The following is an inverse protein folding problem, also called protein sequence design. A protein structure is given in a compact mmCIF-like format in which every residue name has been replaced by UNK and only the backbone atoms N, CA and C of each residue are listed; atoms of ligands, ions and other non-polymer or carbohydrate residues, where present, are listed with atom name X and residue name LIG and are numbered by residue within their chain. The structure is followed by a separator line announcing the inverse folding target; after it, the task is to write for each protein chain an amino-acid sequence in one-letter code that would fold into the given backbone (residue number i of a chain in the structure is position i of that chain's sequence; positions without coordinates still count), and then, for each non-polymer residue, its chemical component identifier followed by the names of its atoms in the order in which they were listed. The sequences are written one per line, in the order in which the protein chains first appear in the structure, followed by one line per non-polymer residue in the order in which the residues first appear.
data_IF_476596739222
#
_entry.id   IF_476596739222
#
_cell.length_a   1.000
_cell.length_b   1.000
_cell.length_c   1.000
_cell.angle_alpha   90.00
_cell.angle_beta   90.00
_cell.angle_gamma   90.00
#
_symmetry.space_group_name_H-M   'P 1'
#
loop_
_entity.id
_entity.type
_entity.pdbx_description
1 polymer ?
#
# COMPACT_ATOMS: atom_id res chain seq x y z
N UNK A 1 -1.12 15.62 -13.22
CA UNK A 1 -2.35 16.54 -13.07
C UNK A 1 -2.21 17.41 -11.81
N UNK A 2 -3.09 18.56 -11.71
CA UNK A 2 -3.29 18.98 -10.47
C UNK A 2 -4.25 19.56 -10.32
N UNK A 3 -5.16 18.54 -10.07
CA UNK A 3 -6.76 19.24 -9.85
C UNK A 3 -6.55 19.08 -8.44
N UNK A 4 -7.76 20.11 -7.62
CA UNK A 4 -7.79 20.80 -6.32
C UNK A 4 -8.28 19.15 -5.45
N UNK A 5 -9.02 18.98 -5.96
CA UNK A 5 -9.58 17.67 -5.21
C UNK A 5 -9.44 16.37 -5.77
N UNK A 6 -8.63 16.17 -6.68
CA UNK A 6 -8.11 15.00 -7.50
C UNK A 6 -6.72 14.59 -8.41
N UNK A 7 -5.99 14.96 -6.98
CA UNK A 7 -4.16 15.69 -8.15
C UNK A 7 -3.95 14.14 -8.00
N UNK A 8 -3.75 13.64 -9.29
CA UNK A 8 -2.73 13.03 -10.17
C UNK A 8 -1.34 13.15 -10.14
N UNK A 9 -0.44 13.29 -9.21
CA UNK A 9 0.17 13.57 -9.14
C UNK A 9 1.58 12.34 -9.48
N UNK A 10 2.45 11.59 -10.20
CA UNK A 10 3.27 10.63 -10.49
C UNK A 10 4.00 10.86 -9.42
N UNK A 11 3.72 9.70 -8.74
CA UNK A 11 5.06 8.99 -7.44
C UNK A 11 4.03 9.34 -6.21
N UNK A 12 2.99 9.44 -6.50
CA UNK A 12 2.12 9.85 -5.19
C UNK A 12 1.05 8.61 -5.10
N UNK A 13 0.95 7.62 -3.80
CA UNK A 13 0.34 6.51 -3.22
C UNK A 13 -0.79 6.79 -2.85
N UNK A 14 -2.03 6.13 -2.38
CA UNK A 14 -2.58 6.42 -1.57
C UNK A 14 -2.97 4.89 -1.02
N UNK A 15 -3.04 4.63 0.31
CA UNK A 15 -3.12 3.39 1.07
C UNK A 15 -4.69 3.77 1.85
N UNK A 16 -6.34 3.35 1.57
CA UNK A 16 -7.19 3.42 2.12
C UNK A 16 -7.12 1.55 2.57
N UNK A 17 -8.11 1.64 3.71
CA UNK A 17 -8.68 0.13 4.09
C UNK A 17 -10.05 0.42 5.45
N UNK A 18 -11.05 -0.45 4.31
CA UNK A 18 -12.34 -1.16 5.29
C UNK A 18 -11.72 -1.29 6.96
N UNK A 19 -11.84 -1.28 7.75
CA UNK A 19 -11.67 -1.96 8.90
C UNK A 19 -12.52 -2.95 9.66
N UNK A 20 -13.37 -3.28 8.66
CA UNK A 20 -14.48 -3.87 8.81
C UNK A 20 -14.16 -5.36 9.60
N UNK A 21 -15.04 -6.34 9.41
CA UNK A 21 -15.09 -8.22 9.94
C UNK A 21 -13.52 -8.61 9.43
N UNK A 22 -14.04 -8.44 8.40
CA UNK A 22 -12.70 -8.89 7.24
C UNK A 22 -12.41 -7.15 6.60
N UNK A 23 -10.68 -7.17 6.72
CA UNK A 23 -10.08 -5.82 6.71
C UNK A 23 -9.84 -6.14 5.27
N UNK A 24 -10.22 -5.35 4.44
CA UNK A 24 -9.45 -5.13 2.75
C UNK A 24 -9.06 -3.54 2.98
N UNK A 25 -7.44 -4.06 2.01
CA UNK A 25 -6.91 -2.81 1.89
C UNK A 25 -7.02 -2.74 0.67
N UNK A 26 -6.40 -0.86 -0.01
CA UNK A 26 -6.62 -0.38 -1.28
C UNK A 26 -5.47 0.54 -1.46
N UNK A 27 -4.44 -0.08 -2.21
CA UNK A 27 -3.64 0.96 -3.01
C UNK A 27 -3.47 1.25 -4.09
N UNK A 28 -3.69 2.80 -3.92
CA UNK A 28 -4.12 3.27 -5.83
C UNK A 28 -2.67 4.03 -5.71
N UNK A 29 -2.06 3.97 -6.89
CA UNK A 29 -0.38 4.69 -7.26
C UNK A 29 -0.67 5.35 -8.71
N UNK A 30 -0.60 6.81 -8.46
CA UNK A 30 -0.38 6.81 -10.02
C UNK A 30 1.12 7.27 -10.60
N UNK A 31 1.45 6.75 -11.49
CA UNK A 31 2.15 6.06 -11.79
C UNK A 31 2.63 7.17 -13.52
N UNK A 32 4.21 6.80 -13.15
CA UNK A 32 4.56 8.00 -14.47
C UNK A 32 4.39 7.68 -16.04
N UNK A 33 3.56 6.24 -16.39
CA UNK A 33 3.01 5.55 -17.28
C UNK A 33 2.31 6.86 -18.12
N UNK A 34 2.20 7.22 -19.33
CA UNK A 34 1.13 7.91 -19.84
C UNK A 34 0.69 6.87 -21.02
N UNK A 35 -0.70 6.34 -21.60
CA UNK A 35 -1.23 5.91 -22.22
C UNK A 35 -1.88 7.00 -23.00
N UNK A 36 -1.57 6.12 -24.78
CA UNK A 36 -2.34 7.01 -25.65
C UNK A 36 -3.81 6.51 -25.56
N UNK A 37 -5.12 7.25 -25.61
CA UNK A 37 -6.37 6.89 -25.31
C UNK A 37 -7.02 7.78 -25.98
N UNK A 38 -7.97 7.55 -27.07
CA UNK A 38 -8.60 8.33 -28.29
C UNK A 38 -7.59 9.35 -28.99
N UNK A 39 -6.59 9.11 -29.12
CA UNK A 39 -5.53 10.16 -29.12
C UNK A 39 -4.98 11.39 -28.34
N UNK A 40 -5.20 11.01 -27.27
CA UNK A 40 -5.08 11.85 -25.97
C UNK A 40 -3.88 11.35 -25.22
N UNK A 41 -2.94 12.13 -24.44
CA UNK A 41 -2.33 11.58 -23.42
C UNK A 41 -3.24 11.53 -22.12
N UNK A 42 -3.51 10.34 -21.53
CA UNK A 42 -3.60 10.05 -20.78
C UNK A 42 -2.98 9.32 -19.47
N UNK A 43 -2.94 10.02 -17.94
CA UNK A 43 -2.11 9.50 -16.93
C UNK A 43 -2.70 8.15 -16.44
N UNK A 44 -1.64 6.79 -16.31
CA UNK A 44 -1.88 5.90 -15.32
C UNK A 44 -2.08 5.72 -14.08
N UNK A 45 -3.05 5.35 -13.78
CA UNK A 45 -2.92 4.91 -11.79
C UNK A 45 -3.62 3.39 -11.70
N UNK A 46 -2.62 2.77 -10.82
CA UNK A 46 -2.91 1.73 -10.34
C UNK A 46 -3.68 1.65 -9.02
N UNK A 47 -4.91 0.57 -9.39
CA UNK A 47 -5.56 0.40 -7.99
C UNK A 47 -5.37 -0.71 -7.30
N UNK A 48 -5.08 -1.68 -6.59
CA UNK A 48 -4.96 -3.17 -6.08
C UNK A 48 -5.83 -3.07 -4.71
N UNK A 49 -6.62 -4.46 -4.82
CA UNK A 49 -7.24 -4.50 -3.63
C UNK A 49 -6.84 -5.92 -2.88
N UNK A 50 -6.15 -5.64 -1.83
CA UNK A 50 -6.04 -6.56 -1.06
C UNK A 50 -7.29 -7.25 0.18
N UNK A 51 -7.52 -8.49 0.30
CA UNK A 51 -7.64 -9.09 1.08
C UNK A 51 -7.27 -10.39 1.77
N UNK A 52 -6.71 -10.68 3.23
CA UNK A 52 -6.06 -10.92 3.45
C UNK A 52 -4.17 -11.74 2.98
N UNK A 53 -3.98 -10.26 2.77
CA UNK A 53 -3.00 -9.92 1.61
C UNK A 53 -2.64 -10.79 0.86
N UNK A 54 -3.82 -11.59 -0.21
CA UNK A 54 -3.81 -11.74 -1.76
C UNK A 54 -4.38 -10.40 -2.20
N UNK A 55 -4.26 -10.16 -3.21
CA UNK A 55 -4.77 -9.33 -4.06
C UNK A 55 -6.35 -9.64 -5.06
N UNK A 56 -7.01 -9.50 -4.88
CA UNK A 56 -8.39 -9.72 -5.15
C UNK A 56 -8.78 -8.97 -6.42
N UNK A 57 -8.19 -8.11 -6.69
CA UNK A 57 -8.07 -6.89 -8.13
C UNK A 57 -7.24 -5.98 -8.25
N UNK A 58 -6.58 -5.81 -9.39
CA UNK A 58 -5.65 -5.24 -9.77
C UNK A 58 -6.16 -4.46 -10.93
N UNK A 59 -6.37 -3.25 -10.97
CA UNK A 59 -6.90 -2.14 -11.74
C UNK A 59 -5.99 -1.03 -12.24
N UNK A 60 -6.10 -0.79 -13.71
CA UNK A 60 -5.04 0.05 -14.40
C UNK A 60 -6.03 1.45 -14.99
N UNK A 61 -6.31 2.32 -14.58
CA UNK A 61 -6.92 3.30 -15.18
C UNK A 61 -5.94 4.61 -15.84
N UNK A 62 -7.12 4.79 -16.55
CA UNK A 62 -6.21 6.19 -17.66
C UNK A 62 -7.08 7.33 -17.16
N UNK A 63 -6.15 8.57 -16.84
CA UNK A 63 -7.23 10.17 -16.61
C UNK A 63 -6.36 11.13 -17.39
N UNK A 64 -7.62 11.96 -18.11
CA UNK A 64 -6.66 13.04 -18.72
C UNK A 64 -7.99 14.30 -17.70
N UNK A 65 -6.54 14.85 -17.99
CA UNK A 65 -7.15 16.92 -17.51
C UNK A 65 -7.14 17.41 -18.48
N UNK A 66 -8.01 18.49 -18.72
CA UNK A 66 -8.68 19.13 -20.28
C UNK A 66 -7.95 20.60 -20.03
N UNK A 67 -7.90 21.54 -20.63
CA UNK A 67 -7.93 22.93 -20.23
C UNK A 67 -8.10 23.34 -19.62
N UNK A 68 -9.70 23.61 -19.12
CA UNK A 68 -10.36 23.96 -18.24
C UNK A 68 -10.22 23.77 -16.92
N UNK A 69 -9.91 22.36 -16.71
CA UNK A 69 -9.38 21.62 -15.28
C UNK A 69 -9.94 20.09 -15.25
N UNK A 70 -10.83 20.33 -15.84
CA UNK A 70 -12.17 19.26 -15.55
C UNK A 70 -11.03 17.42 -15.68
N UNK A 71 -11.24 16.75 -14.66
CA UNK A 71 -10.68 15.50 -14.82
C UNK A 71 -11.63 14.50 -15.37
N UNK A 72 -10.69 13.62 -16.19
CA UNK A 72 -11.79 12.82 -17.56
C UNK A 72 -11.70 11.11 -16.70
N UNK A 73 -12.21 10.50 -16.70
CA UNK A 73 -11.94 8.93 -16.70
C UNK A 73 -12.07 8.09 -18.18
N UNK A 74 -11.13 7.82 -18.61
CA UNK A 74 -10.73 7.60 -20.11
C UNK A 74 -11.01 5.89 -20.35
N UNK A 75 -10.75 5.28 -19.38
CA UNK A 75 -11.05 3.53 -19.52
C UNK A 75 -10.38 2.74 -18.40
N UNK A 76 -10.37 1.66 -18.26
CA UNK A 76 -10.13 0.89 -17.34
C UNK A 76 -9.41 -0.48 -17.76
N UNK A 77 -8.46 -1.15 -17.10
CA UNK A 77 -8.03 -2.61 -17.39
C UNK A 77 -8.13 -3.31 -16.03
N UNK A 78 -8.53 -4.51 -16.06
CA UNK A 78 -9.13 -4.77 -14.43
C UNK A 78 -8.83 -6.36 -14.67
N UNK A 79 -8.25 -6.59 -13.49
CA UNK A 79 -7.87 -8.00 -13.22
C UNK A 79 -8.00 -8.64 -11.64
N UNK A 80 -9.40 -9.47 -11.95
CA UNK A 80 -9.94 -9.54 -10.55
C UNK A 80 -9.77 -11.29 -10.39
N UNK A 81 -9.08 -11.43 -9.28
CA UNK A 81 -8.39 -12.86 -8.90
C UNK A 81 -9.49 -13.82 -8.30
N UNK A 82 -9.95 -15.14 -8.73
CA UNK A 82 -10.22 -16.17 -7.47
C UNK A 82 -9.34 -16.58 -6.59
N UNK A 83 -9.28 -16.77 -5.59
CA UNK A 83 -8.41 -18.18 -5.16
C UNK A 83 -9.32 -19.34 -4.59
N UNK A 84 -8.42 -20.08 -4.13
CA UNK A 84 -9.28 -21.45 -3.53
C UNK A 84 -8.49 -21.56 -2.01
N UNK A 85 -8.89 -22.22 -1.09
CA UNK A 85 -8.91 -22.23 0.18
C UNK A 85 -7.26 -22.29 0.64
N UNK A 86 -6.40 -22.52 -0.37
CA UNK A 86 -4.76 -22.90 -0.29
C UNK A 86 -3.76 -21.80 -1.03
N UNK A 87 -4.66 -21.01 -1.15
CA UNK A 87 -4.16 -19.13 -1.84
C UNK A 87 -3.92 -19.40 -3.29
N UNK A 88 -4.06 -20.27 -4.08
CA UNK A 88 -3.50 -20.59 -5.35
C UNK A 88 -4.74 -19.89 -6.52
N UNK A 89 -4.36 -19.07 -7.22
CA UNK A 89 -5.16 -18.75 -8.52
C UNK A 89 -6.18 -19.56 -9.11
N UNK A 90 -7.50 -19.83 -8.95
CA UNK A 90 -8.35 -20.25 -9.39
C UNK A 90 -8.80 -19.80 -10.79
N UNK A 91 -8.92 -18.75 -10.85
CA UNK A 91 -9.44 -17.75 -11.96
C UNK A 91 -9.09 -16.16 -12.37
N UNK A 92 -9.15 -15.42 -13.06
CA UNK A 92 -8.81 -14.71 -13.33
C UNK A 92 -9.70 -13.79 -14.25
N UNK A 93 -10.84 -13.04 -14.08
CA UNK A 93 -11.42 -12.28 -14.94
C UNK A 93 -11.35 -10.91 -15.12
N UNK A 94 -11.51 -10.19 -16.33
CA UNK A 94 -11.51 -9.02 -16.79
C UNK A 94 -12.87 -8.39 -16.70
N UNK A 95 -13.70 -8.43 -15.89
CA UNK A 95 -14.70 -7.47 -15.95
C UNK A 95 -14.39 -5.98 -15.52
N UNK A 96 -15.83 -5.30 -16.19
CA UNK A 96 -15.45 -4.48 -16.09
C UNK A 96 -14.47 -3.24 -16.97
N UNK A 97 -13.29 -3.95 -17.81
CA UNK A 97 -12.79 -3.63 -18.46
C UNK A 97 -13.14 -2.43 -19.57
N UNK A 98 -13.27 -1.59 -19.90
CA UNK A 98 -13.08 -0.47 -21.06
C UNK A 98 -12.32 0.54 -21.64
N UNK A 99 -12.42 1.17 -23.05
CA UNK A 99 -11.22 2.07 -23.31
C UNK A 99 -12.09 3.33 -23.83
N UNK A 100 -11.81 4.14 -24.02
CA UNK A 100 -12.79 5.44 -24.50
C UNK A 100 -12.29 5.64 -26.26
N UNK A 101 -13.71 5.25 -26.60
CA UNK A 101 -13.47 5.00 -28.22
C UNK A 101 -13.33 4.15 -29.03
N UNK A 102 -13.53 2.68 -27.88
CA UNK A 102 -13.11 1.26 -28.45
C UNK A 102 -15.23 0.79 -28.26
N UNK A 103 -15.09 -0.42 -28.69
CA UNK A 103 -16.43 -1.18 -28.42
C UNK A 103 -15.31 -2.63 -28.22
N UNK A 104 -15.27 -2.94 -26.90
CA UNK A 104 -14.55 -3.59 -25.86
C UNK A 104 -15.53 -4.88 -26.18
N UNK A 105 -16.60 -4.96 -25.81
CA UNK A 105 -17.64 -5.68 -25.70
C UNK A 105 -18.62 -6.56 -26.85
N UNK A 106 -18.46 -6.00 -27.73
CA UNK A 106 -18.45 -6.23 -29.33
C UNK A 106 -20.03 -5.90 -28.98
N UNK A 107 -20.98 -4.45 -28.61
CA UNK A 107 -21.81 -4.38 -28.26
C UNK A 107 -22.44 -3.34 -29.63
N UNK A 108 -21.23 -3.38 -30.53
CA UNK A 108 -21.75 -2.33 -31.70
C UNK A 108 -21.76 -0.73 -31.38
N UNK A 109 -21.76 -0.28 -30.05
CA UNK A 109 -21.68 1.43 -29.54
C UNK A 109 -20.35 1.03 -29.05
N UNK A 110 -19.47 2.02 -29.05
CA UNK A 110 -18.01 2.97 -28.88
C UNK A 110 -18.19 3.21 -26.86
N UNK A 111 -17.27 2.92 -26.55
CA UNK A 111 -17.37 3.69 -25.16
C UNK A 111 -16.71 4.96 -24.93
N UNK A 112 -17.34 6.16 -24.30
CA UNK A 112 -17.10 7.33 -23.74
C UNK A 112 -16.59 7.92 -22.45
N UNK A 113 -15.86 8.55 -22.68
CA UNK A 113 -15.02 9.11 -21.12
C UNK A 113 -15.63 10.05 -20.71
N UNK A 114 -16.63 9.75 -19.61
CA UNK A 114 -16.94 11.08 -18.89
C UNK A 114 -16.12 11.83 -17.68
N UNK A 115 -16.48 12.89 -16.97
CA UNK A 115 -15.90 13.70 -15.71
C UNK A 115 -16.16 12.73 -15.10
N UNK A 116 -14.81 12.72 -14.11
CA UNK A 116 -14.90 11.85 -13.23
C UNK A 116 -14.67 13.01 -11.74
N UNK A 117 -14.22 14.00 -12.12
CA UNK A 117 -14.17 15.84 -11.26
C UNK A 117 -14.22 16.97 -12.60
N UNK A 118 -15.20 17.29 -12.11
CA UNK A 118 -15.80 18.68 -12.14
C UNK A 118 -14.01 19.64 -11.94
N UNK A 119 -14.10 20.55 -12.90
CA UNK A 119 -12.90 22.07 -12.35
C UNK A 119 -13.25 22.84 -10.89
N UNK A 120 -14.31 22.91 -11.21
CA UNK A 120 -15.28 23.73 -10.56
C UNK A 120 -16.05 23.16 -10.01
N UNK A 121 -16.02 22.21 -9.23
CA UNK A 121 -17.26 21.74 -8.72
C UNK A 121 -18.52 22.53 -7.79
N UNK A 122 -19.94 22.59 -8.36
CA UNK A 122 -21.06 23.41 -7.21
C UNK A 122 -22.04 22.12 -6.90
N UNK A 123 -22.54 22.26 -5.85
CA UNK A 123 -23.17 21.61 -5.39
C UNK A 123 -24.76 21.23 -6.07
N UNK A 124 -24.74 20.11 -6.38
CA UNK A 124 -26.26 19.46 -7.33
C UNK A 124 -25.71 19.77 -9.00
N UNK A 125 -24.12 19.54 -9.36
CA UNK A 125 -23.82 19.44 -10.62
C UNK A 125 -23.77 17.38 -10.61
N UNK A 126 -24.38 17.24 -11.82
CA UNK A 126 -24.52 15.75 -12.22
C UNK A 126 -23.82 15.60 -13.58
N UNK A 127 -23.31 14.33 -13.47
CA UNK A 127 -22.76 14.23 -15.16
C UNK A 127 -22.20 12.99 -14.97
N UNK A 128 -22.18 12.29 -15.89
CA UNK A 128 -21.36 10.82 -16.49
C UNK A 128 -20.11 10.71 -15.93
N UNK A 129 -19.33 9.74 -15.06
CA UNK A 129 -18.17 9.51 -14.84
C UNK A 129 -17.78 8.79 -16.57
N UNK A 130 -18.39 8.10 -16.85
CA UNK A 130 -18.20 6.80 -18.19
C UNK A 130 -19.58 6.26 -18.80
N UNK A 131 -19.93 6.17 -20.02
CA UNK A 131 -20.45 5.86 -21.04
C UNK A 131 -20.66 5.01 -21.77
N UNK A 132 -20.84 3.61 -21.47
CA UNK A 132 -20.75 2.16 -22.73
C UNK A 132 -22.10 1.85 -22.06
N UNK A 133 -23.07 1.80 -23.18
CA UNK A 133 -24.86 1.25 -23.22
C UNK A 133 -24.61 -0.12 -22.48
N UNK A 134 -25.19 -0.43 -21.54
CA UNK A 134 -25.59 -1.38 -20.91
C UNK A 134 -24.96 -2.23 -20.25
N UNK A 135 -22.89 -1.39 -20.17
CA UNK A 135 -21.81 -2.00 -19.72
C UNK A 135 -21.15 -1.22 -18.97
N UNK A 136 -21.33 0.04 -18.50
CA UNK A 136 -21.15 0.86 -17.52
C UNK A 136 -21.65 2.46 -17.76
N UNK A 137 -22.40 2.61 -16.87
CA UNK A 137 -23.04 3.71 -16.88
C UNK A 137 -22.67 4.90 -16.06
N UNK A 138 -21.58 4.88 -15.31
CA UNK A 138 -21.56 5.45 -13.77
C UNK A 138 -21.75 6.98 -13.93
N UNK A 139 -22.21 7.71 -12.91
CA UNK A 139 -22.65 8.67 -12.31
C UNK A 139 -22.06 9.53 -11.13
N UNK A 140 -21.85 10.75 -11.00
CA UNK A 140 -21.63 11.64 -9.94
C UNK A 140 -22.29 12.58 -10.37
N UNK A 141 -22.71 12.71 -8.82
CA UNK A 141 -23.51 14.24 -8.26
C UNK A 141 -22.69 14.70 -7.43
N UNK A 142 -22.32 15.93 -7.23
CA UNK A 142 -22.22 16.67 -6.30
C UNK A 142 -22.58 17.22 -5.50
N UNK A 143 -22.77 16.75 -3.53
CA UNK A 143 -23.66 17.29 -2.70
C UNK A 143 -23.43 18.14 -1.97
N UNK A 144 -21.74 18.22 -1.42
CA UNK A 144 -21.54 19.11 -0.74
C UNK A 144 -20.30 19.51 -0.95
N UNK A 145 -19.78 20.38 -0.40
CA UNK A 145 -18.42 21.26 -0.71
C UNK A 145 -17.74 21.64 0.57
N UNK A 146 -18.21 20.87 2.03
CA UNK A 146 -18.33 21.85 3.20
C UNK A 146 -18.36 20.25 3.88
N UNK A 147 -18.76 19.59 3.22
CA UNK A 147 -18.29 18.03 4.36
C UNK A 147 -17.47 17.56 5.51
N UNK A 148 -17.82 17.72 6.88
CA UNK A 148 -16.73 17.48 7.61
C UNK A 148 -16.70 16.11 7.81
N UNK A 149 -15.46 15.13 7.98
CA UNK A 149 -15.51 13.84 7.69
C UNK A 149 -14.17 14.19 8.88
N UNK A 150 -14.54 12.72 9.90
CA UNK A 150 -13.31 12.57 10.78
C UNK A 150 -13.38 11.02 10.41
N UNK A 151 -11.88 10.61 10.26
CA UNK A 151 -11.32 9.33 10.26
C UNK A 151 -11.18 8.21 11.34
N UNK A 152 -11.22 7.16 11.23
CA UNK A 152 -11.16 6.34 12.09
C UNK A 152 -10.11 6.62 13.28
N UNK A 153 -8.68 7.24 12.59
CA UNK A 153 -7.59 7.62 12.82
C UNK A 153 -7.59 8.72 13.93
N UNK A 154 -8.98 9.87 14.08
CA UNK A 154 -9.33 10.81 14.32
C UNK A 154 -8.95 12.04 13.76
N UNK A 155 -8.11 11.85 12.57
CA UNK A 155 -7.50 12.64 11.43
C UNK A 155 -9.37 13.52 10.93
N UNK A 156 -9.20 14.63 10.81
CA UNK A 156 -10.66 15.91 10.57
C UNK A 156 -9.84 16.34 9.19
N UNK A 157 -10.98 16.36 8.14
CA UNK A 157 -10.93 17.03 6.70
C UNK A 157 -12.44 17.46 6.82
N UNK A 158 -11.79 18.57 6.03
CA UNK A 158 -13.47 19.22 4.85
C UNK A 158 -13.62 18.88 3.99
N UNK A 159 -14.19 18.46 3.38
CA UNK A 159 -14.25 17.68 2.34
C UNK A 159 -15.70 18.13 1.27
N UNK A 160 -15.24 18.45 -0.37
CA UNK A 160 -16.18 17.62 -1.44
C UNK A 160 -16.80 16.67 -1.34
N UNK A 161 -18.30 16.56 -1.35
CA UNK A 161 -18.58 15.24 -0.83
C UNK A 161 -19.45 14.82 -2.82
N UNK A 162 -19.24 13.77 -2.97
CA UNK A 162 -20.09 13.02 -4.78
C UNK A 162 -20.88 11.90 -3.81
N UNK A 163 -21.83 11.63 -4.70
CA UNK A 163 -22.96 10.52 -4.61
C UNK A 163 -22.21 9.81 -5.94
N UNK A 164 -21.76 8.76 -5.99
CA UNK A 164 -21.69 7.71 -7.44
C UNK A 164 -22.52 6.90 -7.08
N UNK A 165 -23.39 6.56 -8.53
CA UNK A 165 -24.13 5.40 -9.12
C UNK A 165 -24.00 5.05 -10.42
N UNK A 166 -25.12 4.47 -10.74
CA UNK A 166 -25.27 3.86 -11.68
C UNK A 166 -26.40 3.36 -12.12
N UNK A 167 -27.32 3.77 -12.91
CA UNK A 167 -28.32 3.83 -13.90
C UNK A 167 -29.02 2.34 -14.00
N UNK A 168 -27.56 1.25 -14.19
CA UNK A 168 -28.30 -0.49 -14.53
C UNK A 168 -28.16 -0.94 -13.06
N UNK A 169 -27.83 -0.34 -12.07
CA UNK A 169 -28.42 -1.12 -10.89
C UNK A 169 -28.75 -0.05 -9.34
N UNK A 170 -30.43 0.65 -9.87
CA UNK A 170 -30.65 1.16 -9.12
C UNK A 170 -30.61 1.63 -7.84
N UNK A 171 -30.54 2.13 -6.58
CA UNK A 171 -30.45 2.20 -5.59
C UNK A 171 -29.55 2.23 -4.37
N UNK A 172 -28.32 1.40 -5.64
CA UNK A 172 -26.94 0.84 -4.91
C UNK A 172 -26.57 2.46 -5.16
N UNK A 173 -25.96 3.06 -4.13
CA UNK A 173 -24.70 4.47 -4.60
C UNK A 173 -23.74 4.11 -3.26
N UNK A 174 -22.99 5.09 -3.65
CA UNK A 174 -21.79 5.75 -2.42
C UNK A 174 -21.68 6.95 -2.21
N UNK A 175 -20.89 7.44 -1.14
CA UNK A 175 -20.51 8.16 -0.89
C UNK A 175 -19.02 9.00 -0.97
N UNK A 176 -18.25 9.39 -1.86
CA UNK A 176 -17.19 9.47 -1.80
C UNK A 176 -16.91 11.28 -1.43
N UNK A 177 -15.57 10.98 -0.49
CA UNK A 177 -15.21 12.22 0.23
C UNK A 177 -13.61 12.58 -0.41
N UNK A 178 -13.62 13.77 -0.91
CA UNK A 178 -12.61 14.43 -1.43
C UNK A 178 -11.48 15.61 -0.23
N UNK A 179 -10.65 15.69 0.02
CA UNK A 179 -10.02 16.48 0.81
C UNK A 179 -8.98 17.52 -0.33
N UNK A 180 -9.01 18.23 -0.15
CA UNK A 180 -8.09 19.33 -1.21
C UNK A 180 -6.63 19.35 -1.13
N UNK A 181 -5.77 19.06 -2.20
CA UNK A 181 -4.52 18.34 -2.21
C UNK A 181 -4.30 17.20 -2.08
N UNK A 182 -5.32 16.04 -1.37
CA UNK A 182 -5.00 14.79 -0.98
C UNK A 182 -5.39 14.00 -2.17
N UNK A 183 -7.22 14.40 -2.34
CA UNK A 183 -7.70 13.49 -3.09
C UNK A 183 -9.01 12.92 -1.89
N UNK A 184 -9.75 11.44 -2.32
CA UNK A 184 -10.18 10.49 -1.97
C UNK A 184 -9.85 10.82 -0.60
N UNK A 185 -10.64 10.71 0.66
CA UNK A 185 -10.05 10.26 2.15
C UNK A 185 -11.25 9.60 2.77
N UNK A 186 -12.13 8.95 1.87
CA UNK A 186 -12.99 8.18 2.60
C UNK A 186 -14.22 8.19 1.78
N UNK A 187 -15.20 6.19 1.32
CA UNK A 187 -16.07 6.00 0.73
C UNK A 187 -17.25 5.42 1.72
N UNK A 188 -18.16 5.68 1.35
CA UNK A 188 -19.02 5.25 2.43
C UNK A 188 -20.71 5.25 2.22
N UNK A 189 -21.04 4.20 2.22
CA UNK A 189 -22.44 4.18 2.50
C UNK A 189 -23.06 5.28 2.62
N UNK A 190 -24.59 5.81 2.19
CA UNK A 190 -25.21 6.83 2.47
C UNK A 190 -25.26 6.84 3.59
N UNK A 191 -25.26 8.48 4.03
CA UNK A 191 -25.56 9.14 6.01
C UNK A 191 -24.82 7.71 6.78
N UNK A 192 -24.15 7.11 6.19
CA UNK A 192 -22.83 6.34 7.05
C UNK A 192 -21.84 8.00 7.74
N UNK A 193 -22.05 8.09 9.43
CA UNK A 193 -21.00 8.50 9.75
C UNK A 193 -19.67 7.83 10.51
N UNK A 194 -18.93 6.42 9.88
CA UNK A 194 -17.90 5.71 10.02
C UNK A 194 -18.44 4.73 9.03
N UNK A 195 -16.95 3.74 8.94
CA UNK A 195 -17.04 2.42 7.69
C UNK A 195 -17.20 2.57 6.69
N UNK A 196 -16.79 2.05 5.66
CA UNK A 196 -16.55 1.79 4.28
C UNK A 196 -15.05 1.78 4.56
N UNK A 197 -14.41 2.26 3.30
CA UNK A 197 -13.10 2.38 2.76
C UNK A 197 -12.56 4.19 3.69
N UNK A 198 -11.39 4.06 3.80
CA UNK A 198 -11.17 5.46 4.52
C UNK A 198 -9.22 5.38 4.45
N UNK A 199 -8.95 6.45 4.02
CA UNK A 199 -7.58 6.36 4.01
C UNK A 199 -6.61 6.27 5.43
N UNK A 200 -5.93 5.90 4.98
CA UNK A 200 -4.44 5.50 5.97
C UNK A 200 -3.15 6.01 5.88
N UNK A 201 -2.80 6.22 4.28
CA UNK A 201 -1.89 7.40 4.33
C UNK A 201 -1.49 7.32 3.15
N UNK A 202 -0.63 8.66 2.53
CA UNK A 202 -0.37 9.25 1.47
C UNK A 202 1.16 9.40 1.07
N UNK A 203 1.53 8.31 0.43
CA UNK A 203 3.43 8.19 0.26
C UNK A 203 3.11 8.98 -1.14
N UNK A 204 4.60 10.10 -0.35
CA UNK A 204 4.83 10.92 -1.91
C UNK A 204 6.67 10.51 -2.19
N UNK A 205 7.03 9.79 -3.17
CA UNK A 205 7.95 9.12 -3.12
C UNK A 205 9.11 10.60 -4.00
N UNK A 206 8.46 11.63 -4.36
CA UNK A 206 8.86 12.58 -4.52
C UNK A 206 9.70 13.89 -3.11
N UNK A 207 8.88 13.46 -2.22
CA UNK A 207 8.62 14.62 -1.71
C UNK A 207 9.62 15.24 -0.13
N UNK A 208 9.06 13.76 0.63
CA UNK A 208 9.85 12.98 1.93
C UNK A 208 9.28 12.53 3.26
N UNK A 209 8.88 11.35 2.61
CA UNK A 209 8.11 10.37 3.39
C UNK A 209 9.62 9.78 4.55
N UNK A 210 10.79 10.14 3.83
CA UNK A 210 12.02 9.01 4.45
C UNK A 210 12.19 10.37 5.46
N UNK A 211 12.39 9.43 6.90
CA UNK A 211 12.90 9.87 8.29
C UNK A 211 13.78 10.57 8.53
N UNK A 212 14.35 12.01 8.90
CA UNK A 212 14.86 12.87 9.10
C UNK A 212 16.01 11.75 10.01
N UNK A 213 16.82 11.08 9.50
CA UNK A 213 18.00 10.04 10.32
C UNK A 213 19.09 11.25 11.06
N UNK A 214 19.13 12.10 10.43
CA UNK A 214 20.36 13.28 11.03
C UNK A 214 19.96 14.52 12.48
N UNK A 215 18.53 14.42 12.35
CA UNK A 215 17.85 14.45 13.65
C UNK A 215 17.18 13.37 14.55
N UNK A 216 17.53 12.37 14.36
CA UNK A 216 17.81 11.47 15.68
C UNK A 216 18.94 11.64 16.35
N UNK A 217 18.51 10.93 17.65
CA UNK A 217 19.92 10.65 18.44
C UNK A 217 19.61 9.17 19.28
N UNK A 218 20.61 8.79 19.58
CA UNK A 218 21.12 7.72 20.12
C UNK A 218 22.20 7.69 21.40
N UNK A 219 21.45 7.51 22.52
CA UNK A 219 22.02 7.26 23.84
C UNK A 219 22.23 5.78 24.03
N UNK A 220 21.64 4.92 23.83
CA UNK A 220 21.19 3.85 24.33
C UNK A 220 21.12 2.92 23.39
N UNK A 221 21.36 2.93 21.86
CA UNK A 221 20.58 2.04 21.13
C UNK A 221 20.33 0.79 20.38
N UNK A 222 21.17 0.19 21.65
CA UNK A 222 21.00 -1.37 21.85
C UNK A 222 19.74 -1.64 22.20
N UNK A 223 19.50 -1.16 23.38
CA UNK A 223 18.20 -1.30 24.28
C UNK A 223 17.14 -1.19 23.26
N UNK A 224 16.67 -2.03 22.48
CA UNK A 224 15.19 -1.94 21.68
C UNK A 224 13.85 -2.22 22.75
N UNK A 225 12.98 -1.70 23.71
CA UNK A 225 12.32 -2.09 24.61
C UNK A 225 10.91 -1.31 23.86
N UNK A 226 10.73 -1.41 22.75
CA UNK A 226 9.40 -0.72 21.86
C UNK A 226 8.33 -2.02 22.83
N UNK A 227 7.12 -1.35 23.20
CA UNK A 227 6.15 -2.41 23.33
C UNK A 227 5.67 -3.42 22.45
N UNK A 228 5.68 -2.53 20.88
CA UNK A 228 5.04 -4.05 19.55
C UNK A 228 6.26 -4.42 19.04
N UNK A 229 7.95 -4.02 19.70
CA UNK A 229 8.74 -4.60 19.09
C UNK A 229 10.01 -4.58 19.50
N UNK A 230 10.26 -5.31 20.91
CA UNK A 230 11.19 -5.54 21.32
C UNK A 230 12.77 -6.68 21.16
N UNK A 231 13.57 -6.02 21.20
CA UNK A 231 14.30 -7.16 20.81
C UNK A 231 15.27 -7.06 22.20
N UNK A 232 15.28 -8.62 22.24
CA UNK A 232 15.74 -8.60 23.74
C UNK A 232 16.67 -9.87 23.80
N UNK A 233 17.97 -9.53 23.52
CA UNK A 233 18.82 -10.59 23.06
C UNK A 233 18.95 -12.01 23.76
N UNK A 234 18.59 -13.16 22.92
CA UNK A 234 18.35 -14.50 23.33
C UNK A 234 17.08 -14.86 22.68
N UNK A 235 16.08 -13.70 22.59
CA UNK A 235 14.50 -14.54 21.80
C UNK A 235 14.76 -15.08 20.86
N UNK A 236 14.20 -15.83 20.74
CA UNK A 236 13.95 -16.85 19.06
C UNK A 236 12.35 -17.16 19.11
N UNK A 237 12.10 -16.45 17.79
CA UNK A 237 10.60 -16.36 17.58
C UNK A 237 10.91 -18.07 16.70
N UNK A 238 9.19 -18.58 16.32
CA UNK A 238 9.09 -19.39 15.27
C UNK A 238 7.94 -18.98 14.38
N UNK A 239 7.37 -18.83 13.08
CA UNK A 239 6.58 -19.27 12.35
C UNK A 239 6.41 -20.13 11.33
N UNK A 240 5.56 -20.72 11.25
CA UNK A 240 5.12 -21.77 10.39
C UNK A 240 3.61 -21.29 10.01
N UNK A 241 4.01 -21.68 8.20
CA UNK A 241 3.11 -21.95 7.29
C UNK A 241 3.07 -23.33 6.13
N UNK A 242 1.77 -23.18 6.03
CA UNK A 242 1.89 -24.45 4.96
C UNK A 242 1.64 -23.55 3.54
N UNK A 243 2.50 -23.85 2.51
CA UNK A 243 2.61 -22.93 1.28
C UNK A 243 2.26 -24.18 0.19
N UNK A 244 2.28 -23.68 -1.11
CA UNK A 244 2.10 -25.02 -2.41
C UNK A 244 3.30 -25.57 -2.57
N UNK A 245 4.46 -24.68 -2.16
CA UNK A 245 5.94 -25.35 -2.23
C UNK A 245 6.10 -26.13 -0.79
N UNK A 246 5.35 -26.03 0.12
CA UNK A 246 5.63 -27.28 1.19
C UNK A 246 5.46 -26.59 2.66
N UNK A 247 6.13 -26.85 3.84
CA UNK A 247 5.77 -26.04 4.61
C UNK A 247 7.31 -24.83 4.77
N UNK A 248 6.90 -23.74 4.89
CA UNK A 248 7.44 -22.25 5.47
C UNK A 248 7.92 -22.20 6.53
N UNK A 249 8.59 -22.49 6.98
CA UNK A 249 9.11 -22.46 8.67
C UNK A 249 9.91 -20.91 8.70
N UNK A 250 9.78 -20.01 9.44
CA UNK A 250 10.84 -19.12 9.65
C UNK A 250 11.13 -18.43 10.98
N UNK A 251 12.43 -18.46 11.08
CA UNK A 251 13.63 -18.69 13.18
C UNK A 251 14.02 -17.23 12.54
N UNK A 252 13.44 -16.17 13.64
CA UNK A 252 13.61 -15.37 13.95
C UNK A 252 14.85 -14.89 15.23
N UNK A 253 15.84 -14.64 15.50
CA UNK A 253 17.00 -14.94 17.01
C UNK A 253 17.41 -13.41 16.90
N UNK A 254 17.19 -12.71 18.06
CA UNK A 254 17.85 -11.95 18.63
C UNK A 254 19.26 -11.88 19.21
N UNK A 255 20.23 -11.81 18.85
CA UNK A 255 21.66 -11.74 18.84
C UNK A 255 22.19 -11.04 20.16
N UNK A 256 22.98 -11.62 20.37
CA UNK A 256 23.90 -11.20 21.64
C UNK A 256 24.79 -10.06 20.69
N UNK A 257 25.15 -9.82 19.42
CA UNK A 257 26.07 -9.35 19.06
C UNK A 257 25.78 -7.97 18.02
N UNK A 258 26.45 -7.14 18.11
CA UNK A 258 25.93 -5.79 18.10
C UNK A 258 27.51 -5.40 16.38
N UNK A 259 26.26 -4.64 15.66
CA UNK A 259 26.97 -3.85 14.58
C UNK A 259 26.76 -2.20 14.38
N UNK A 260 28.03 -1.96 14.23
CA UNK A 260 28.27 -0.48 13.90
C UNK A 260 28.01 0.18 12.76
N UNK A 261 26.15 0.80 12.48
CA UNK A 261 26.10 0.89 11.34
C UNK A 261 25.91 2.46 10.39
N UNK A 262 26.07 3.15 9.77
CA UNK A 262 25.79 4.71 10.10
C UNK A 262 26.32 5.20 11.63
N UNK A 263 27.77 4.94 12.13
CA UNK A 263 27.95 5.24 13.71
C UNK A 263 27.11 5.16 14.37
N UNK A 264 25.81 4.72 14.47
CA UNK A 264 25.29 4.28 15.26
C UNK A 264 25.29 2.08 15.86
N UNK A 265 25.51 1.61 17.21
CA UNK A 265 25.33 0.50 17.44
C UNK A 265 23.83 -0.05 17.30
N UNK A 266 24.12 -1.05 16.66
CA UNK A 266 22.96 -1.71 16.16
C UNK A 266 22.26 -3.33 16.36
N UNK A 267 21.46 -3.42 17.16
CA UNK A 267 20.78 -5.01 17.62
C UNK A 267 21.06 -5.66 15.99
N UNK A 268 21.45 -6.92 16.14
CA UNK A 268 21.49 -7.43 15.11
C UNK A 268 20.36 -8.94 15.07
N UNK A 269 19.71 -8.93 14.04
CA UNK A 269 18.64 -9.77 14.71
C UNK A 269 19.13 -10.50 13.24
N UNK A 270 18.80 -12.24 13.02
CA UNK A 270 18.87 -13.10 12.14
C UNK A 270 17.42 -13.63 12.11
N UNK A 271 17.37 -13.82 10.75
CA UNK A 271 16.31 -14.35 10.33
C UNK A 271 16.73 -15.62 9.53
N UNK A 272 16.21 -16.65 9.69
CA UNK A 272 16.00 -17.73 8.74
C UNK A 272 15.16 -18.51 7.56
N UNK A 273 14.63 -18.13 6.99
CA UNK A 273 13.15 -19.02 6.00
C UNK A 273 14.22 -20.25 5.81
N UNK A 274 12.80 -21.34 5.55
CA UNK A 274 12.97 -22.58 6.07
C UNK A 274 12.27 -23.25 4.40
N UNK A 275 12.13 -23.76 3.45
CA UNK A 275 11.44 -24.82 2.51
C UNK A 275 11.68 -26.15 3.04
N UNK A 276 11.04 -26.79 3.57
CA UNK A 276 10.59 -28.40 3.81
C UNK A 276 11.98 -28.76 4.37
N UNK A 277 12.70 -27.66 5.35
CA UNK A 277 13.92 -28.13 6.02
C UNK A 277 15.01 -27.60 5.47
N UNK A 278 14.88 -27.07 4.01
CA UNK A 278 15.81 -26.33 3.66
C UNK A 278 16.15 -25.03 3.91
N UNK A 279 17.54 -24.47 4.20
CA UNK A 279 17.42 -23.09 4.00
C UNK A 279 17.34 -22.52 3.11
N UNK A 280 16.73 -21.96 2.56
CA UNK A 280 16.24 -20.79 1.52
C UNK A 280 17.08 -19.61 1.78
N UNK A 281 17.18 -19.05 3.20
CA UNK A 281 17.18 -17.30 3.49
C UNK A 281 17.68 -17.72 4.76
N UNK A 282 19.00 -16.22 4.62
CA UNK A 282 19.65 -16.22 6.16
C UNK A 282 20.27 -15.31 6.10
N UNK A 283 19.73 -14.33 6.37
CA UNK A 283 19.27 -12.81 7.00
C UNK A 283 20.22 -11.92 8.16
N UNK A 284 20.38 -11.39 8.51
CA UNK A 284 21.28 -10.58 9.28
C UNK A 284 20.26 -9.33 9.40
N UNK A 285 19.73 -8.60 10.21
CA UNK A 285 18.79 -7.23 10.31
C UNK A 285 19.73 -6.58 11.56
N UNK A 286 19.63 -5.65 11.16
CA UNK A 286 20.17 -4.12 12.28
C UNK A 286 19.16 -3.42 12.71
N UNK A 287 18.80 -3.19 13.71
CA UNK A 287 18.25 -1.97 14.41
C UNK A 287 18.56 -1.58 15.69
N UNK A 288 18.24 -0.20 15.74
CA UNK A 288 18.64 0.67 16.72
C UNK A 288 16.90 1.08 17.08
N UNK A 289 16.98 1.54 18.48
CA UNK A 289 16.23 2.74 18.77
C UNK A 289 16.68 4.08 19.73
N UNK A 290 16.42 4.74 18.60
CA UNK A 290 16.22 6.39 19.41
C UNK A 290 16.14 6.68 20.37
N UNK A 291 16.14 8.12 20.91
CA UNK A 291 16.15 9.02 22.09
C UNK A 291 14.56 8.97 22.47
N UNK A 292 14.19 8.98 21.29
CA UNK A 292 12.68 9.33 21.10
C UNK A 292 11.49 7.97 21.34
N UNK A 293 12.41 7.14 21.68
CA UNK A 293 11.10 5.50 21.34
C UNK A 293 11.22 5.28 19.95
N UNK A 294 11.74 5.52 18.94
CA UNK A 294 11.69 4.83 17.68
C UNK A 294 12.54 3.97 17.83
N UNK A 295 12.04 2.90 16.54
CA UNK A 295 12.85 1.66 16.18
C UNK A 295 13.25 2.07 14.67
N UNK A 296 14.72 2.23 14.24
CA UNK A 296 15.11 2.21 13.00
C UNK A 296 15.71 1.09 12.45
N UNK A 297 15.47 0.74 11.30
CA UNK A 297 15.72 -0.51 10.44
C UNK A 297 16.76 0.00 9.60
N UNK A 298 18.22 -0.29 9.72
CA UNK A 298 19.56 -0.10 9.28
C UNK A 298 20.22 -0.44 8.42
N UNK A 299 19.41 -1.50 7.84
CA UNK A 299 19.73 -2.29 6.68
C UNK A 299 20.06 -3.68 7.21
N UNK A 300 20.61 -4.82 5.81
CA UNK A 300 20.57 -6.43 6.36
C UNK A 300 21.40 -6.71 5.38
N UNK A 301 22.28 -8.19 5.75
CA UNK A 301 23.00 -9.19 4.98
C UNK A 301 22.12 -10.36 4.74
N UNK A 302 22.18 -10.48 3.59
CA UNK A 302 21.56 -11.66 2.97
C UNK A 302 21.96 -12.87 2.23
N UNK A 303 21.90 -13.94 2.83
CA UNK A 303 22.24 -15.17 1.79
C UNK A 303 21.21 -15.65 1.45
N UNK A 304 21.24 -15.76 -0.23
CA UNK A 304 19.65 -16.45 -0.55
C UNK A 304 20.48 -18.00 -1.13
N UNK A 305 19.72 -18.73 -0.69
CA UNK A 305 20.45 -20.46 -1.34
C UNK A 305 19.55 -20.87 -2.08
N UNK A 306 19.97 -20.95 -3.55
CA UNK A 306 18.79 -21.38 -4.39
C UNK A 306 19.48 -23.14 -4.55
N UNK A 307 18.57 -24.17 -4.62
CA UNK A 307 18.61 -25.25 -5.33
C UNK A 307 17.87 -25.72 -6.63
N UNK A 308 18.49 -26.56 -6.86
CA UNK A 308 18.01 -27.58 -7.95
C UNK A 308 16.86 -28.61 -7.85
N UNK A 309 16.29 -29.15 -8.64
CA UNK A 309 14.85 -30.01 -8.67
C UNK A 309 15.15 -31.42 -7.69
N UNK A 310 16.64 -31.91 -7.34
CA UNK A 310 17.06 -32.86 -6.97
C UNK A 310 17.39 -32.20 -5.10
N UNK A 311 17.62 -31.09 -5.04
CA UNK A 311 18.03 -30.56 -3.39
C UNK A 311 19.22 -30.42 -3.57
N UNK A 312 20.26 -29.74 -4.92
CA UNK A 312 21.48 -29.59 -4.37
C UNK A 312 21.65 -28.17 -4.51
N UNK A 313 22.50 -27.18 -3.71
CA UNK A 313 22.85 -26.22 -3.89
C UNK A 313 23.57 -25.96 -5.10
N UNK A 314 22.89 -25.04 -6.00
CA UNK A 314 23.48 -24.57 -7.06
C UNK A 314 24.19 -23.06 -7.16
N UNK A 315 23.79 -21.79 -6.26
CA UNK A 315 24.55 -20.86 -6.02
C UNK A 315 24.05 -20.33 -4.67
N UNK A 316 24.67 -18.98 -4.41
CA UNK A 316 24.25 -18.09 -3.66
C UNK A 316 24.11 -16.98 -3.75
N UNK A 317 23.32 -16.32 -3.79
CA UNK A 317 23.18 -14.71 -4.13
C UNK A 317 23.12 -13.81 -2.88
N UNK A 318 23.09 -12.61 -3.02
CA UNK A 318 22.77 -11.56 -1.87
C UNK A 318 22.11 -10.74 -2.35
N UNK A 319 21.04 -11.01 -2.87
CA UNK A 319 19.69 -9.87 -3.47
C UNK A 319 18.95 -9.35 -2.55
N UNK A 320 18.72 -8.66 -2.61
CA UNK A 320 17.77 -7.94 -1.00
C UNK A 320 19.06 -7.39 -0.13
N UNK A 321 20.09 -7.58 -0.09
CA UNK A 321 21.47 -7.10 0.85
C UNK A 321 21.51 -5.54 0.55
N UNK A 322 21.02 -4.52 2.19
CA UNK A 322 21.54 -3.08 2.16
C UNK A 322 22.32 -2.85 3.06
N UNK A 323 22.79 -1.75 3.30
CA UNK A 323 23.18 -0.60 4.49
C UNK A 323 23.20 0.42 4.33
N UNK A 324 22.62 1.36 5.24
CA UNK A 324 22.01 2.47 5.06
C UNK A 324 23.74 3.42 5.27
N UNK A 325 23.55 4.54 4.85
CA UNK A 325 25.31 5.46 4.43
C UNK A 325 25.74 4.59 3.64
N UNK A 326 25.52 3.35 2.58
CA UNK A 326 26.37 2.82 1.83
C UNK A 326 25.43 2.72 0.20
N UNK A 327 25.85 2.76 -1.02
CA UNK A 327 25.78 2.38 -2.07
C UNK A 327 26.25 0.87 -2.30
N UNK A 328 25.59 -0.20 -1.94
CA UNK A 328 26.26 -1.84 -2.21
C UNK A 328 25.66 -2.23 -3.16
N UNK A 329 24.47 -1.76 -3.94
CA UNK A 329 23.96 -2.44 -5.29
C UNK A 329 24.40 -1.58 -6.30
N UNK A 330 25.38 -0.69 -6.16
CA UNK A 330 25.94 0.60 -7.11
C UNK A 330 24.92 1.31 -8.10
N UNK A 331 23.81 1.49 -7.32
CA UNK A 331 22.32 2.31 -8.03
C UNK A 331 22.58 3.85 -8.22
N UNK A 332 24.00 4.68 -7.41
CA UNK A 332 24.30 5.43 -7.57
C UNK A 332 23.61 6.46 -6.58
N UNK A 333 22.90 6.03 -6.09
CA UNK A 333 22.28 6.56 -4.40
C UNK A 333 22.58 5.61 -2.95
N UNK A 334 22.39 6.45 -1.90
CA UNK A 334 23.04 5.72 -0.71
C UNK A 334 21.64 5.52 -0.17
N UNK A 335 21.65 4.70 0.26
CA UNK A 335 20.59 3.76 1.31
C UNK A 335 20.58 4.33 2.44
N UNK A 336 19.11 5.30 2.81
CA UNK A 336 18.86 5.32 4.19
C UNK A 336 18.10 4.45 5.19
N UNK A 337 18.52 4.80 6.37
CA UNK A 337 17.57 4.20 7.22
C UNK A 337 16.06 4.22 7.12
N UNK A 338 15.47 3.37 7.40
CA UNK A 338 13.66 3.88 7.31
C UNK A 338 13.78 3.63 9.13
N UNK A 339 12.06 3.92 9.32
CA UNK A 339 11.64 3.28 10.77
C UNK A 339 10.91 2.35 10.68
N UNK A 340 11.20 1.25 11.03
CA UNK A 340 10.62 -0.35 12.07
C UNK A 340 9.39 0.03 12.23
N UNK A 341 9.50 0.68 13.83
CA UNK A 341 8.31 0.99 14.66
C UNK A 341 8.24 2.41 15.11
N UNK A 342 7.22 3.28 15.15
CA UNK A 342 7.33 4.49 15.52
C UNK A 342 7.16 4.08 16.63
N UNK A 343 7.45 5.37 17.80
CA UNK A 343 7.73 5.26 19.16
C UNK A 343 5.77 5.39 19.70
N UNK A 344 5.23 6.54 18.87
CA UNK A 344 3.83 6.05 18.63
C UNK A 344 2.95 5.30 17.33
N UNK A 345 2.70 4.22 17.51
CA UNK A 345 2.65 3.71 15.90
C UNK A 345 0.84 4.22 15.84
N UNK A 346 -0.15 4.62 16.73
CA UNK A 346 -1.15 5.11 16.35
C UNK A 346 -1.05 6.35 15.49
N UNK A 347 -0.07 6.86 15.30
CA UNK A 347 -0.24 8.44 14.89
C UNK A 347 -0.79 7.41 13.00
N UNK A 348 -0.71 6.44 12.50
CA UNK A 348 -1.08 6.02 11.23
C UNK A 348 -0.59 6.29 10.19
N UNK A 349 0.49 7.49 10.83
CA UNK A 349 1.51 7.57 9.31
C UNK A 349 1.97 6.62 8.72
N UNK A 350 2.09 6.99 7.11
CA UNK A 350 2.49 5.77 6.33
C UNK A 350 4.36 6.57 6.33
N UNK A 351 5.52 5.62 6.69
CA UNK A 351 6.64 5.93 6.47
C UNK A 351 7.50 4.41 5.72
N UNK A 352 8.78 5.11 5.16
CA UNK A 352 9.56 4.63 4.31
C UNK A 352 10.46 3.31 5.99
N UNK A 353 10.57 1.94 5.48
CA UNK A 353 11.33 1.25 6.49
C UNK A 353 12.77 1.16 5.87
N UNK A 354 12.98 0.97 4.53
CA UNK A 354 14.13 1.15 4.03
C UNK A 354 14.04 2.52 3.23
N UNK A 355 14.93 3.18 2.37
CA UNK A 355 14.80 4.04 1.24
C UNK A 355 15.94 3.98 0.67
N UNK A 356 16.28 3.04 -0.63
CA UNK A 356 17.34 3.27 -1.38
C UNK A 356 17.08 3.29 -2.70
N UNK A 357 16.86 4.08 -3.46
CA UNK A 357 16.30 4.92 -4.48
C UNK A 357 17.25 3.49 -5.90
N UNK A 358 15.95 2.96 -6.53
CA UNK A 358 16.20 1.84 -8.02
C UNK A 358 16.86 0.90 -7.40
N UNK A 359 16.96 0.42 -5.89
CA UNK A 359 17.26 -0.98 -5.29
C UNK A 359 16.36 -1.02 -4.52
N UNK A 360 15.54 -0.62 -3.62
CA UNK A 360 14.91 -0.97 -2.23
C UNK A 360 13.93 -0.13 -1.76
N UNK A 361 12.74 0.39 -1.60
CA UNK A 361 12.29 0.94 -1.38
C UNK A 361 10.57 0.72 -0.55
N UNK A 362 10.76 0.25 0.56
CA UNK A 362 9.89 -0.44 1.21
C UNK A 362 8.71 0.78 2.24
N UNK A 363 7.95 0.29 2.16
CA UNK A 363 6.97 1.54 2.88
C UNK A 363 5.80 0.62 3.82
N UNK A 364 5.87 0.84 4.70
CA UNK A 364 4.64 0.77 5.86
C UNK A 364 3.68 1.69 6.47
N UNK A 365 2.37 1.23 7.12
CA UNK A 365 1.51 2.00 7.36
C UNK A 365 0.83 0.97 8.61
N UNK A 366 0.64 1.64 10.15
CA UNK A 366 -0.33 1.21 10.53
C UNK A 366 -1.85 1.05 10.47
N UNK A 367 -2.05 -0.29 10.22
CA UNK A 367 -3.99 -0.56 9.87
C UNK A 367 -4.48 0.06 11.17
N UNK A 368 -3.97 -0.86 12.05
CA UNK A 368 -4.56 -0.97 13.93
C UNK A 368 -3.77 -1.23 14.58
N UNK A 369 -3.87 -0.50 15.87
CA UNK A 369 -3.18 -1.21 16.96
C UNK A 369 -3.62 -1.20 18.38
N UNK A 370 -4.90 -1.88 18.16
CA UNK A 370 -6.14 -2.79 18.84
C UNK A 370 -6.32 -4.05 18.26
N UNK A 371 -5.39 -4.77 17.27
CA UNK A 371 -5.84 -5.96 17.06
C UNK A 371 -6.26 -7.43 18.39
N UNK A 372 -7.19 -7.79 18.09
CA UNK A 372 -6.59 -9.24 18.92
C UNK A 372 -6.21 -10.30 17.52
N UNK A 373 -5.46 -11.22 18.21
CA UNK A 373 -5.12 -11.93 17.23
C UNK A 373 -4.87 -13.55 17.84
N UNK A 374 -5.58 -14.60 17.48
CA UNK A 374 -5.38 -16.12 17.98
C UNK A 374 -4.72 -16.65 17.44
N UNK A 375 -4.18 -17.52 18.12
CA UNK A 375 -2.51 -18.03 17.31
C UNK A 375 -3.13 -19.65 17.05
N UNK A 376 -2.55 -20.61 16.30
CA UNK A 376 -3.38 -21.77 15.94
C UNK A 376 -2.96 -22.74 17.03
N UNK A 377 -2.16 -22.55 18.07
CA UNK A 377 -2.25 -23.06 19.80
C UNK A 377 -3.68 -22.74 20.59
N UNK A 378 -4.50 -21.92 20.04
CA UNK A 378 -6.06 -21.36 20.57
C UNK A 378 -5.59 -19.65 21.89
N UNK A 379 -3.99 -19.72 21.88
CA UNK A 379 -3.54 -18.71 22.78
C UNK A 379 -3.98 -17.16 21.87
N UNK A 380 -4.82 -16.54 22.54
CA UNK A 380 -5.33 -14.80 22.01
C UNK A 380 -3.94 -14.22 22.46
N UNK A 381 -3.71 -13.11 21.70
CA UNK A 381 -2.90 -11.78 21.80
C UNK A 381 -4.27 -10.66 21.60
N UNK A 382 -4.23 -9.42 22.75
CA UNK A 382 -5.04 -8.25 22.63
C UNK A 382 -4.10 -7.04 22.26
N UNK A 383 -4.50 -6.38 22.09
CA UNK A 383 -3.79 -5.39 21.72
C UNK A 383 -2.39 -5.25 20.83
N UNK A 384 -2.40 -5.83 19.60
CA UNK A 384 -1.89 -6.50 18.77
C UNK A 384 -1.94 -4.87 17.87
N UNK A 385 -0.48 -4.71 16.79
CA UNK A 385 -0.52 -3.91 15.93
C UNK A 385 -0.31 -4.42 14.44
#
# INVERSE_FOLDING_TARGET
MTHRYLPLIPGITHVYADLGAEIEVVVVETLDEIREVAGLDARVVRDRVFVEELVIEDTRDWYAQDDAGNVWYMGEEVDEYEYDDEGEVLAVEHGGAWEAGLDVSDTGEVAHPGYIMLADPQVGDVYSQEYYADEAEDMGEVIALDSDVTLADGSAHTCLETKDYTPLEPGIEERKFYAEGIGVVAERAPGAASGGLELLGVFDRRTSNIPDFGAASFGDPTTVDHPFFPLVPGTTDTFEAETEDGIERVVVEVLEETREVAGVECVVVRDRVFEDDLLIEDTHDWYAQDDAGNVWYMGEAVDNYNYDGEGMLEDVTHEGAWEAGQDVADAGSVAQPGIQMWADPIARVSYYQEYYEGAAEDMAYVVRADASVELADGTTHEDAL
#
